data_IF_247305798711
#
_entry.id   IF_247305798711
#
_cell.length_a   1.000
_cell.length_b   1.000
_cell.length_c   1.000
_cell.angle_alpha   90.00
_cell.angle_beta   90.00
_cell.angle_gamma   90.00
#
_symmetry.space_group_name_H-M   'P 1'
#
loop_
_entity.id
_entity.type
_entity.pdbx_description
1 polymer ?
#
# COMPACT_ATOMS: atom_id res chain seq x y z
N UNK A 1 19.34 52.95 -5.62
CA UNK A 1 19.22 51.60 -4.93
C UNK A 1 17.87 50.93 -4.98
N UNK A 2 17.91 49.38 -6.26
CA UNK A 2 16.72 48.88 -6.17
C UNK A 2 16.84 47.95 -5.14
N UNK A 3 15.45 47.58 -4.61
CA UNK A 3 15.42 47.01 -3.31
C UNK A 3 14.91 45.62 -4.23
N UNK A 4 15.48 44.36 -4.13
CA UNK A 4 15.42 42.81 -4.56
C UNK A 4 14.38 42.71 -3.47
N UNK A 5 13.03 42.08 -3.98
CA UNK A 5 12.09 41.33 -3.89
C UNK A 5 12.20 39.94 -2.89
N UNK A 6 12.44 39.57 -1.92
CA UNK A 6 12.79 38.15 -1.86
C UNK A 6 11.69 37.51 -2.30
N UNK A 7 11.16 36.47 -3.20
CA UNK A 7 10.31 35.50 -3.13
C UNK A 7 10.20 34.27 -2.27
N UNK A 8 8.85 34.28 -1.70
CA UNK A 8 8.34 33.60 -0.63
C UNK A 8 8.39 32.04 -1.54
N UNK A 9 9.03 31.15 -1.67
CA UNK A 9 9.55 29.44 -1.85
C UNK A 9 8.93 28.82 -0.82
N UNK A 10 7.99 29.50 0.43
CA UNK A 10 7.22 29.07 1.67
C UNK A 10 5.74 28.13 1.58
N UNK A 11 5.63 27.77 0.07
CA UNK A 11 4.48 27.49 0.36
C UNK A 11 4.36 26.08 -0.82
N UNK A 12 5.02 25.54 -1.60
CA UNK A 12 4.66 24.13 -1.70
C UNK A 12 5.27 22.95 -1.17
N UNK A 13 6.59 23.64 -0.46
CA UNK A 13 6.84 22.33 0.56
C UNK A 13 5.61 22.16 2.31
N UNK A 14 4.84 22.87 2.23
CA UNK A 14 4.51 23.26 3.36
C UNK A 14 2.80 22.19 3.14
N UNK A 15 2.69 22.27 1.46
CA UNK A 15 1.49 21.46 0.91
C UNK A 15 1.64 20.41 1.04
N UNK A 16 2.92 20.00 0.64
CA UNK A 16 2.89 18.51 0.59
C UNK A 16 3.05 17.75 1.69
N UNK A 17 3.52 18.45 2.64
CA UNK A 17 3.54 17.80 3.67
C UNK A 17 1.80 17.99 4.60
N UNK A 18 1.07 18.52 4.32
CA UNK A 18 -0.30 18.53 5.27
C UNK A 18 -1.24 17.73 4.39
N UNK A 19 -0.74 17.63 3.02
CA UNK A 19 -1.27 16.20 2.25
C UNK A 19 -0.92 14.71 2.58
N UNK A 20 0.43 14.74 3.20
CA UNK A 20 1.18 13.41 3.84
C UNK A 20 0.50 12.96 5.21
N UNK A 21 -0.25 14.01 6.24
CA UNK A 21 -0.83 14.14 7.34
C UNK A 21 -1.84 13.39 7.22
N UNK A 22 -3.03 13.30 6.25
CA UNK A 22 -4.31 12.66 6.24
C UNK A 22 -4.24 11.45 5.51
N UNK A 23 -3.13 10.79 4.85
CA UNK A 23 -3.14 9.19 4.66
C UNK A 23 -2.46 8.36 5.85
N UNK A 24 -1.65 9.40 6.55
CA UNK A 24 -0.92 8.60 8.04
C UNK A 24 -2.26 8.53 9.03
N UNK A 25 -3.10 9.07 9.59
CA UNK A 25 -3.99 8.56 10.33
C UNK A 25 -4.63 6.88 10.30
N UNK A 26 -5.24 6.12 8.53
CA UNK A 26 -5.06 4.93 8.62
C UNK A 26 -4.51 4.15 8.14
N UNK A 27 -2.74 4.61 8.19
CA UNK A 27 -1.91 3.74 8.18
C UNK A 27 -1.79 2.77 9.48
N UNK A 28 -2.03 3.30 10.47
CA UNK A 28 -1.90 2.76 11.58
C UNK A 28 -2.63 1.75 12.31
N UNK A 29 -3.51 0.54 11.51
CA UNK A 29 -4.30 0.03 11.43
C UNK A 29 -3.67 -1.31 10.37
N UNK A 30 -3.43 -0.68 9.21
CA UNK A 30 -2.73 -1.80 8.46
C UNK A 30 -0.98 -1.34 8.31
N UNK A 31 -0.90 -1.16 8.67
CA UNK A 31 0.70 -0.45 9.43
C UNK A 31 1.65 -2.34 10.27
N UNK A 32 2.02 -2.67 9.19
CA UNK A 32 2.85 -4.03 9.45
C UNK A 32 4.29 -3.68 10.36
N UNK A 33 4.87 -2.23 10.51
CA UNK A 33 5.95 -2.19 10.64
C UNK A 33 6.43 -2.66 12.13
N UNK A 34 7.62 -3.18 11.92
CA UNK A 34 8.14 -4.14 13.20
C UNK A 34 7.64 -5.51 13.38
N UNK A 35 6.75 -5.76 12.55
CA UNK A 35 6.17 -7.47 12.88
C UNK A 35 6.18 -8.01 12.10
N UNK A 36 5.79 -9.56 12.92
CA UNK A 36 5.60 -10.30 12.08
C UNK A 36 4.75 -11.04 11.37
N UNK A 37 4.32 -10.65 9.90
CA UNK A 37 3.07 -10.65 9.29
C UNK A 37 3.01 -11.80 8.41
N UNK A 38 2.19 -12.62 8.23
CA UNK A 38 1.63 -13.47 7.56
C UNK A 38 0.87 -13.28 6.55
N UNK A 39 0.88 -13.65 5.33
CA UNK A 39 -0.41 -12.82 4.27
C UNK A 39 -1.28 -13.92 3.77
N UNK A 40 -1.19 -15.89 4.30
CA UNK A 40 -2.31 -16.54 4.42
C UNK A 40 -2.27 -16.62 6.27
N UNK A 41 -3.71 -17.01 6.05
CA UNK A 41 -4.13 -17.40 7.35
C UNK A 41 -4.84 -18.43 7.59
N UNK A 42 -5.04 -19.65 8.19
CA UNK A 42 -6.26 -20.87 7.99
C UNK A 42 -6.79 -21.04 9.08
N UNK A 43 -8.47 -20.49 8.81
CA UNK A 43 -9.29 -19.81 9.85
C UNK A 43 -10.42 -21.49 10.31
N UNK A 44 -10.55 -21.65 11.20
CA UNK A 44 -11.79 -22.77 11.54
C UNK A 44 -12.37 -22.44 12.81
N UNK A 45 -13.07 -21.58 12.97
CA UNK A 45 -14.35 -21.64 14.31
C UNK A 45 -15.33 -20.83 13.81
N UNK A 46 -16.27 -20.48 14.63
CA UNK A 46 -17.12 -19.73 15.06
C UNK A 46 -17.92 -18.88 13.79
N UNK A 47 -17.11 -18.17 13.97
CA UNK A 47 -17.05 -16.82 12.99
C UNK A 47 -16.44 -17.26 11.27
N UNK A 48 -15.07 -18.15 10.78
CA UNK A 48 -14.92 -18.26 9.77
C UNK A 48 -15.00 -19.87 9.30
N UNK A 49 -15.43 -19.93 8.28
CA UNK A 49 -15.46 -20.87 7.09
C UNK A 49 -14.20 -21.75 7.43
N UNK A 50 -13.90 -23.33 7.47
CA UNK A 50 -12.78 -24.07 7.70
C UNK A 50 -12.13 -23.28 6.17
N UNK A 51 -11.04 -22.81 6.04
CA UNK A 51 -10.58 -22.08 4.99
C UNK A 51 -9.00 -21.50 5.07
N UNK A 52 -8.50 -21.39 3.97
CA UNK A 52 -7.54 -20.83 3.75
C UNK A 52 -7.84 -19.26 3.78
N UNK A 53 -7.41 -18.32 4.03
CA UNK A 53 -7.72 -16.74 3.71
C UNK A 53 -6.69 -15.97 3.65
N UNK A 54 -6.56 -15.14 2.40
CA UNK A 54 -5.40 -14.77 2.01
C UNK A 54 -5.66 -13.05 2.41
N UNK A 55 -4.61 -12.15 3.05
CA UNK A 55 -4.50 -10.83 4.04
C UNK A 55 -3.83 -10.04 3.17
N UNK A 56 -2.83 -10.15 1.72
CA UNK A 56 -1.70 -9.84 1.46
C UNK A 56 -1.79 -8.63 0.94
N UNK A 57 -2.87 -7.96 0.59
CA UNK A 57 -3.39 -7.39 -0.80
C UNK A 57 -2.65 -5.48 0.27
N UNK A 58 -1.86 -4.82 -0.71
CA UNK A 58 -1.62 -3.70 -0.72
C UNK A 58 -2.37 -2.33 -0.76
N UNK A 59 -2.91 -1.69 -0.15
CA UNK A 59 -3.54 -0.45 -0.10
C UNK A 59 -3.52 0.95 0.99
N UNK A 60 -3.96 1.78 0.58
CA UNK A 60 -3.72 3.16 1.25
C UNK A 60 -5.08 3.35 1.95
N UNK A 61 -4.96 2.88 3.04
CA UNK A 61 -6.54 2.92 3.81
C UNK A 61 -6.92 4.34 3.64
N UNK A 62 -7.95 4.78 2.93
CA UNK A 62 -8.93 5.92 2.89
C UNK A 62 -10.28 5.74 2.97
N UNK A 63 -10.79 5.27 4.20
CA UNK A 63 -11.90 5.05 4.09
C UNK A 63 -12.96 6.53 3.76
N UNK A 64 -13.23 6.63 2.41
CA UNK A 64 -14.34 7.70 2.21
C UNK A 64 -14.15 8.52 1.57
N UNK A 65 -12.94 8.43 0.47
CA UNK A 65 -12.44 9.01 -0.80
C UNK A 65 -11.57 9.08 -1.79
N UNK A 66 -10.56 8.23 -1.58
CA UNK A 66 -9.78 7.76 -2.76
C UNK A 66 -9.31 6.88 -3.10
N UNK A 67 -9.81 5.36 -2.30
CA UNK A 67 -9.56 3.63 -2.24
C UNK A 67 -10.60 3.27 -2.34
N UNK A 68 -11.29 2.17 -3.59
CA UNK A 68 -12.38 1.80 -3.30
C UNK A 68 -12.22 0.31 -2.68
N UNK A 69 -10.78 -0.19 -2.50
CA UNK A 69 -10.74 -1.37 -1.77
C UNK A 69 -9.88 -0.96 -0.39
N UNK A 70 -10.27 -1.46 0.83
CA UNK A 70 -8.93 -1.26 1.68
C UNK A 70 -8.13 -2.75 1.80
N UNK A 71 -6.82 -2.19 1.41
CA UNK A 71 -5.23 -3.10 1.98
C UNK A 71 -5.75 -3.76 3.02
N UNK A 72 -4.92 -4.55 3.12
CA UNK A 72 -4.54 -5.76 4.19
C UNK A 72 -3.08 -4.99 5.10
N UNK A 73 -2.41 -4.32 4.05
CA UNK A 73 -0.92 -3.55 4.21
C UNK A 73 -0.52 -2.37 4.01
N UNK A 74 -0.14 -1.69 4.47
CA UNK A 74 -0.08 -0.19 4.60
C UNK A 74 1.38 -0.44 3.33
N UNK A 75 1.49 1.09 2.52
CA UNK A 75 1.98 0.70 1.26
C UNK A 75 3.63 0.86 1.76
N UNK A 76 3.83 1.20 2.63
CA UNK A 76 4.84 1.38 3.35
C UNK A 76 5.12 0.55 4.34
N UNK A 77 6.33 -0.49 4.17
CA UNK A 77 6.41 -1.29 5.24
C UNK A 77 7.90 -1.34 5.24
N UNK A 78 8.42 -1.32 6.93
CA UNK A 78 8.99 -0.95 7.16
C UNK A 78 9.76 -1.57 8.43
N UNK A 79 11.15 -2.52 8.81
CA UNK A 79 11.68 -3.28 9.79
C UNK A 79 10.36 -4.26 9.81
N UNK A 80 9.77 -4.82 9.19
CA UNK A 80 8.68 -5.92 9.73
C UNK A 80 9.45 -7.48 8.59
N UNK A 81 9.40 -8.68 8.90
CA UNK A 81 9.09 -9.82 8.69
C UNK A 81 7.83 -10.04 7.75
N UNK A 82 7.72 -10.47 6.47
CA UNK A 82 6.18 -10.80 5.91
C UNK A 82 6.82 -12.26 5.33
N UNK A 83 5.92 -13.13 5.29
CA UNK A 83 5.77 -14.65 5.16
C UNK A 83 4.46 -14.58 4.07
N UNK A 84 5.27 -15.54 2.99
CA UNK A 84 4.09 -15.30 1.80
C UNK A 84 3.93 -14.50 0.90
N UNK A 85 3.11 -14.05 -0.05
CA UNK A 85 2.47 -13.50 -1.03
C UNK A 85 1.98 -11.77 -0.74
N UNK A 86 2.99 -11.03 -1.00
CA UNK A 86 2.22 -9.46 -0.92
C UNK A 86 1.91 -9.09 -2.15
N UNK A 87 0.40 -8.44 -2.54
CA UNK A 87 -0.35 -8.20 -3.75
C UNK A 87 -0.45 -6.79 -3.49
N UNK A 88 -0.05 -5.92 -4.53
CA UNK A 88 0.19 -4.58 -5.06
C UNK A 88 -1.46 -4.12 -5.84
N UNK A 89 -2.19 -5.30 -5.98
CA UNK A 89 -3.38 -5.32 -7.35
C UNK A 89 -4.26 -4.32 -6.49
N UNK A 90 -4.48 -3.77 -5.28
CA UNK A 90 -5.34 -2.69 -4.82
C UNK A 90 -4.32 -1.01 -4.86
N UNK A 91 -3.14 -1.13 -5.05
CA UNK A 91 -2.67 -0.05 -4.82
C UNK A 91 -2.80 1.34 -5.68
N UNK A 92 -3.37 0.88 -7.03
CA UNK A 92 -3.85 1.51 -7.98
C UNK A 92 -5.26 1.11 -8.61
N UNK A 93 -6.90 1.32 -8.25
CA UNK A 93 -7.65 0.55 -8.39
C UNK A 93 -8.47 1.01 -10.03
N UNK A 94 -8.35 2.18 -10.38
CA UNK A 94 -8.47 2.51 -11.71
C UNK A 94 -9.55 3.77 -11.62
N UNK A 95 -9.98 3.82 -10.88
CA UNK A 95 -11.03 4.90 -10.82
C UNK A 95 -10.52 6.60 -10.79
N UNK A 96 -11.53 7.11 -11.74
CA UNK A 96 -10.39 8.25 -11.97
C UNK A 96 -10.06 9.44 -10.47
N UNK A 97 -11.27 9.17 -9.58
CA UNK A 97 -10.97 9.54 -8.23
C UNK A 97 -9.83 9.15 -7.52
N UNK A 98 -9.04 8.03 -7.80
CA UNK A 98 -8.15 7.75 -7.39
C UNK A 98 -7.11 8.57 -7.51
N UNK A 99 -6.40 9.39 -6.02
CA UNK A 99 -5.46 9.87 -6.11
C UNK A 99 -3.82 9.48 -5.23
N UNK A 100 -3.93 8.08 -5.12
CA UNK A 100 -3.03 7.47 -4.30
C UNK A 100 -2.04 6.96 -5.68
N UNK A 101 -0.78 7.05 -4.70
CA UNK A 101 0.62 6.59 -5.43
C UNK A 101 0.41 4.72 -5.83
N UNK A 102 0.48 4.58 -6.93
CA UNK A 102 0.99 3.21 -7.39
C UNK A 102 2.53 3.38 -7.18
N UNK A 103 2.78 3.21 -5.52
CA UNK A 103 3.90 2.69 -5.20
C UNK A 103 4.01 1.83 -3.71
N UNK A 104 4.89 1.18 -3.90
CA UNK A 104 5.63 0.19 -2.70
C UNK A 104 6.23 0.73 -1.98
N UNK A 105 6.66 1.13 -1.14
CA UNK A 105 8.57 1.03 -0.70
C UNK A 105 8.35 -0.80 0.94
N UNK A 106 9.50 -1.04 0.61
CA UNK A 106 10.16 -1.81 1.50
C UNK A 106 11.80 -1.33 2.39
N UNK A 107 11.57 -0.92 3.27
CA UNK A 107 12.64 -0.86 4.64
C UNK A 107 13.05 -1.40 5.51
N UNK A 108 14.25 -1.99 5.48
CA UNK A 108 14.43 -2.58 6.89
C UNK A 108 14.23 -4.36 6.89
N UNK A 109 13.26 -4.41 5.66
CA UNK A 109 12.73 -5.44 6.02
C UNK A 109 12.90 -6.89 5.44
N UNK A 110 12.59 -8.18 5.72
CA UNK A 110 12.61 -9.53 5.00
C UNK A 110 11.46 -10.19 4.98
N UNK A 111 11.30 -10.17 3.65
CA UNK A 111 9.84 -11.00 2.67
C UNK A 111 10.25 -12.06 2.15
N UNK A 112 9.72 -13.40 3.06
CA UNK A 112 9.93 -14.42 2.47
C UNK A 112 8.54 -15.11 1.79
N UNK A 113 9.00 -14.40 0.29
CA UNK A 113 7.58 -15.02 -0.50
C UNK A 113 8.05 -14.34 -1.68
N UNK A 114 6.99 -13.73 -2.55
CA UNK A 114 6.70 -13.25 -3.55
C UNK A 114 6.32 -11.44 -3.41
N UNK A 115 6.24 -10.52 -4.64
CA UNK A 115 5.50 -9.99 -4.81
C UNK A 115 4.80 -9.60 -6.22
N UNK A 116 3.58 -9.45 -6.06
CA UNK A 116 2.69 -9.59 -7.03
C UNK A 116 1.78 -8.39 -7.56
N UNK A 117 1.60 -8.28 -8.74
CA UNK A 117 0.65 -7.32 -9.31
C UNK A 117 -0.50 -8.38 -9.49
N UNK A 118 -1.06 -9.60 -9.40
CA UNK A 118 -2.16 -10.30 -9.51
C UNK A 118 -3.24 -10.02 -8.51
N UNK A 119 -4.21 -10.18 -8.70
CA UNK A 119 -5.28 -10.84 -8.08
C UNK A 119 -5.13 -12.35 -7.11
N UNK A 120 -5.11 -12.81 -5.55
CA UNK A 120 -5.13 -13.71 -5.46
C UNK A 120 -6.42 -14.68 -4.97
N UNK A 121 -7.27 -13.75 -4.69
CA UNK A 121 -8.65 -14.02 -4.16
C UNK A 121 -9.69 -14.03 -5.48
N UNK A 122 -9.57 -15.21 -6.09
CA UNK A 122 -10.18 -15.11 -8.14
C UNK A 122 -11.67 -14.95 -8.18
N UNK A 123 -12.20 -14.47 -6.98
CA UNK A 123 -13.95 -14.58 -7.05
C UNK A 123 -13.77 -12.86 -6.50
N UNK A 124 -13.23 -12.42 -5.72
CA UNK A 124 -13.11 -10.93 -5.14
C UNK A 124 -12.61 -10.04 -5.28
N UNK A 125 -12.40 -9.90 -7.19
CA UNK A 125 -10.87 -9.14 -7.44
C UNK A 125 -11.88 -8.69 -8.41
N UNK A 126 -12.79 -7.69 -7.81
CA UNK A 126 -13.93 -6.97 -9.22
C UNK A 126 -13.32 -5.92 -9.38
N UNK A 127 -13.85 -4.98 -10.01
CA UNK A 127 -13.98 -3.22 -10.65
C UNK A 127 -12.52 -2.58 -11.12
N UNK A 128 -11.16 -3.82 -11.04
CA UNK A 128 -10.25 -2.87 -11.87
C UNK A 128 -10.76 -2.33 -13.38
N UNK A 129 -10.80 -1.06 -13.49
CA UNK A 129 -10.75 -0.42 -14.94
C UNK A 129 -9.70 -0.81 -15.70
N UNK A 130 -10.41 -0.97 -17.13
CA UNK A 130 -9.57 -1.67 -18.39
C UNK A 130 -8.17 -0.17 -19.09
N UNK A 131 -8.10 0.69 -17.96
CA UNK A 131 -7.16 1.84 -18.19
C UNK A 131 -5.98 1.81 -17.72
N UNK A 132 -5.57 0.48 -17.39
CA UNK A 132 -4.36 -0.37 -16.33
C UNK A 132 -3.04 -0.37 -17.18
N UNK A 133 -3.34 -0.63 -18.76
CA UNK A 133 -2.66 -1.00 -19.37
C UNK A 133 -1.05 -0.34 -19.83
N UNK A 134 -1.04 0.60 -19.09
CA UNK A 134 0.27 1.67 -18.77
C UNK A 134 0.70 2.09 -17.41
N UNK A 135 0.15 1.76 -16.26
CA UNK A 135 0.79 2.66 -15.13
C UNK A 135 1.57 1.39 -14.29
N UNK A 136 2.46 2.17 -14.01
CA UNK A 136 4.09 1.42 -13.62
C UNK A 136 4.04 1.65 -12.19
N UNK A 137 3.80 0.44 -11.52
CA UNK A 137 4.35 0.08 -9.81
C UNK A 137 5.73 0.61 -9.76
N UNK A 138 5.77 1.86 -8.96
CA UNK A 138 6.72 2.03 -8.22
C UNK A 138 7.38 1.30 -6.92
N UNK A 139 8.26 0.41 -7.24
CA UNK A 139 8.76 -0.30 -6.23
C UNK A 139 10.20 -0.08 -5.80
N UNK A 140 10.00 0.51 -4.33
CA UNK A 140 11.74 0.87 -4.04
C UNK A 140 11.50 -0.41 -2.58
N UNK A 141 12.95 -0.91 -2.95
CA UNK A 141 13.13 -1.84 -1.83
C UNK A 141 14.93 -1.11 -1.52
N UNK A 142 15.01 -0.83 0.03
CA UNK A 142 16.10 -0.12 0.66
C UNK A 142 16.33 -1.16 2.03
N UNK A 143 17.63 -1.65 2.00
CA UNK A 143 18.15 -2.40 2.95
C UNK A 143 17.15 -3.58 3.79
N UNK A 144 16.78 -3.83 2.50
CA UNK A 144 15.62 -5.36 2.52
C UNK A 144 16.06 -6.71 2.22
N UNK A 145 15.90 -7.66 2.53
CA UNK A 145 15.80 -9.31 1.54
C UNK A 145 14.33 -9.48 0.82
N UNK A 146 14.37 -9.74 0.10
CA UNK A 146 13.71 -10.66 -0.53
C UNK A 146 13.95 -12.27 -1.29
N UNK A 147 13.30 -13.11 -0.63
CA UNK A 147 13.41 -14.91 -0.89
C UNK A 147 12.37 -15.40 -1.15
N UNK A 148 12.34 -16.41 -2.23
CA UNK A 148 11.22 -17.27 -2.06
C UNK A 148 11.54 -19.12 -2.05
#
# INVERSE_FOLDING_TARGET
MHSWKKKLVVSQLALACTLAITSQANATTNDISGTTYNTFHHYNDATYADDVYYDGYVGWNNYATDSYYNGDIYPVINNARVNGVISTYYLDDGVTTNTNANSLTIKNSTIHGMITSACLEGTDCVNRDTGYVYDRLALTVDNSTIDD
#
